data_IF_841807941627
#
_entry.id   IF_841807941627
#
_cell.length_a   1.000
_cell.length_b   1.000
_cell.length_c   1.000
_cell.angle_alpha   90.00
_cell.angle_beta   90.00
_cell.angle_gamma   90.00
#
_symmetry.space_group_name_H-M   'P 1'
#
loop_
_entity.id
_entity.type
_entity.pdbx_description
1 polymer ?
#
# COMPACT_ATOMS: atom_id res chain seq x y z
N UNK A 1 0.40 -27.53 15.81
CA UNK A 1 -0.30 -26.45 16.84
C UNK A 1 1.06 -25.47 17.04
N UNK A 2 2.46 -25.42 17.72
CA UNK A 2 3.30 -25.07 17.81
C UNK A 2 3.83 -24.49 16.59
N UNK A 3 4.29 -25.12 15.16
CA UNK A 3 4.91 -24.77 14.67
C UNK A 3 4.12 -23.98 13.62
N UNK A 4 2.80 -24.24 13.44
CA UNK A 4 1.95 -23.02 13.02
C UNK A 4 2.02 -21.69 13.39
N UNK A 5 2.13 -21.64 14.75
CA UNK A 5 2.18 -20.55 15.78
C UNK A 5 3.55 -19.73 15.09
N UNK A 6 4.43 -20.80 14.95
CA UNK A 6 5.53 -20.21 14.94
C UNK A 6 5.66 -19.26 13.49
N UNK A 7 5.24 -20.13 12.42
CA UNK A 7 5.02 -19.58 11.13
C UNK A 7 4.34 -18.15 10.35
N UNK A 8 3.37 -18.00 11.77
CA UNK A 8 2.37 -17.29 11.74
C UNK A 8 3.05 -15.45 12.68
N UNK A 9 3.78 -15.99 13.57
CA UNK A 9 4.96 -14.98 13.49
C UNK A 9 6.21 -14.63 13.13
N UNK A 10 6.81 -15.82 12.17
CA UNK A 10 7.65 -15.30 11.19
C UNK A 10 7.20 -14.91 9.92
N UNK A 11 6.05 -14.96 9.32
CA UNK A 11 5.32 -13.96 8.42
C UNK A 11 5.06 -13.06 8.91
N UNK A 12 4.57 -12.46 10.03
CA UNK A 12 3.97 -11.11 10.17
C UNK A 12 5.64 -9.91 10.43
N UNK A 13 6.75 -10.88 11.62
CA UNK A 13 8.23 -10.43 11.08
C UNK A 13 8.08 -10.10 10.19
N UNK A 14 8.25 -10.84 9.30
CA UNK A 14 8.98 -10.37 7.68
C UNK A 14 8.25 -9.55 6.85
N UNK A 15 7.09 -9.15 7.44
CA UNK A 15 6.31 -7.83 6.75
C UNK A 15 6.30 -6.76 7.40
N UNK A 16 6.73 -7.00 8.67
CA UNK A 16 7.24 -5.85 9.60
C UNK A 16 8.70 -5.66 9.17
N UNK A 17 9.81 -5.98 8.87
CA UNK A 17 11.23 -6.03 8.36
C UNK A 17 11.22 -5.51 7.21
N UNK A 18 10.36 -5.82 6.81
CA UNK A 18 9.84 -5.55 4.74
C UNK A 18 9.37 -3.95 4.96
N UNK A 19 8.31 -3.66 5.53
CA UNK A 19 7.65 -2.38 5.95
C UNK A 19 8.89 -1.60 6.37
N UNK A 20 10.17 -1.35 7.52
CA UNK A 20 10.72 -1.01 8.01
C UNK A 20 11.98 -0.65 7.07
N UNK A 21 12.21 -1.49 5.93
CA UNK A 21 13.30 -1.33 5.14
C UNK A 21 12.64 -0.51 4.01
N UNK A 22 11.22 -0.58 3.80
CA UNK A 22 11.13 0.44 2.75
C UNK A 22 11.10 1.78 3.34
N UNK A 23 10.72 2.01 4.63
CA UNK A 23 10.99 3.51 5.31
C UNK A 23 12.18 3.93 5.00
N UNK A 24 13.09 2.89 5.50
CA UNK A 24 14.66 3.14 5.47
C UNK A 24 15.52 3.17 4.01
N UNK A 25 14.83 2.73 2.95
CA UNK A 25 15.05 2.90 1.78
C UNK A 25 15.08 4.06 1.10
N UNK A 26 16.20 4.95 0.62
CA UNK A 26 16.12 5.81 -0.34
C UNK A 26 15.35 6.31 -1.55
N UNK A 27 14.35 7.34 -0.58
CA UNK A 27 13.12 7.40 -1.53
C UNK A 27 13.49 8.13 -3.01
N UNK A 28 14.18 7.40 -3.92
CA UNK A 28 14.27 8.56 -5.38
C UNK A 28 13.63 7.36 -5.77
N UNK A 29 12.43 7.53 -6.33
CA UNK A 29 11.81 6.90 -7.38
C UNK A 29 11.37 7.79 -8.25
N UNK A 30 11.26 7.23 -9.70
CA UNK A 30 11.07 7.59 -10.64
C UNK A 30 9.17 8.10 -10.77
N UNK A 31 8.89 8.73 -10.73
CA UNK A 31 8.22 9.06 -10.97
C UNK A 31 7.85 10.18 -12.27
N UNK A 32 6.34 10.02 -13.13
CA UNK A 32 6.04 10.06 -14.28
C UNK A 32 5.89 12.19 -13.92
N UNK A 33 5.97 12.59 -14.88
CA UNK A 33 5.94 14.17 -15.14
C UNK A 33 5.17 14.97 -14.41
N UNK A 34 3.74 13.93 -14.80
CA UNK A 34 2.47 13.91 -14.38
C UNK A 34 1.57 13.16 -13.77
N UNK A 35 1.19 13.36 -12.88
CA UNK A 35 0.23 12.79 -11.90
C UNK A 35 -0.95 12.89 -11.71
N UNK A 36 -1.56 11.68 -12.38
CA UNK A 36 -3.15 11.89 -12.86
C UNK A 36 -4.25 10.65 -11.57
N UNK A 37 -5.24 11.73 -11.91
CA UNK A 37 -6.27 10.74 -10.86
C UNK A 37 -7.42 10.44 -12.02
N UNK A 38 -8.15 9.59 -12.02
CA UNK A 38 -9.63 9.05 -12.31
C UNK A 38 -10.32 10.02 -11.71
N UNK A 39 -11.39 10.59 -12.77
CA UNK A 39 -12.95 11.81 -12.13
C UNK A 39 -14.03 10.93 -13.23
N UNK A 40 -14.01 9.96 -12.68
CA UNK A 40 -15.17 9.18 -13.63
C UNK A 40 -14.59 8.74 -14.70
N UNK A 41 -14.78 8.66 -15.83
CA UNK A 41 -13.85 7.75 -16.96
C UNK A 41 -13.22 8.94 -17.46
N UNK A 42 -13.05 9.90 -16.62
CA UNK A 42 -11.80 11.15 -17.27
C UNK A 42 -10.12 11.00 -16.44
N UNK A 43 -9.25 11.05 -17.19
CA UNK A 43 -7.91 11.19 -16.13
C UNK A 43 -7.67 12.55 -16.11
N UNK A 44 -7.75 13.18 -14.94
CA UNK A 44 -7.57 14.43 -14.83
C UNK A 44 -5.53 14.65 -14.32
N UNK A 45 -4.99 15.59 -14.46
CA UNK A 45 -3.72 16.08 -13.97
C UNK A 45 -4.42 16.25 -12.61
N UNK A 46 -3.41 15.73 -11.54
CA UNK A 46 -3.76 16.14 -9.91
C UNK A 46 -2.30 16.71 -9.71
N UNK A 47 -1.07 16.39 -10.02
CA UNK A 47 -0.33 16.90 -9.88
C UNK A 47 1.14 16.94 -10.86
N UNK A 48 1.89 17.84 -11.12
CA UNK A 48 2.42 17.70 -11.99
C UNK A 48 3.88 18.25 -11.44
N UNK A 49 5.54 17.72 -11.90
CA UNK A 49 6.71 18.31 -11.94
C UNK A 49 6.63 19.71 -12.43
N UNK A 50 7.79 20.02 -11.99
CA UNK A 50 8.58 21.68 -11.96
C UNK A 50 8.41 21.99 -13.48
N UNK A 51 9.18 20.77 -14.61
CA UNK A 51 9.82 20.70 -15.80
C UNK A 51 8.32 20.90 -16.18
N UNK A 52 7.36 20.20 -16.10
CA UNK A 52 6.18 19.93 -16.63
C UNK A 52 5.26 21.53 -16.59
N UNK A 53 4.95 21.90 -15.14
CA UNK A 53 4.78 23.43 -14.66
C UNK A 53 5.26 24.22 -15.51
N UNK A 54 6.34 24.59 -15.70
CA UNK A 54 7.04 25.84 -16.56
C UNK A 54 6.88 25.47 -18.03
N UNK A 55 6.07 23.70 -18.67
CA UNK A 55 6.12 23.67 -20.13
C UNK A 55 4.18 23.81 -20.00
N UNK A 56 3.65 24.57 -18.99
CA UNK A 56 2.66 24.89 -18.34
C UNK A 56 1.19 24.17 -18.18
N UNK A 57 1.62 22.83 -17.88
CA UNK A 57 0.48 21.77 -17.66
C UNK A 57 0.12 22.93 -16.27
N UNK A 58 -0.88 22.35 -15.69
CA UNK A 58 -2.20 22.70 -14.40
C UNK A 58 -2.87 21.27 -14.35
N UNK A 59 -2.74 21.18 -12.99
CA UNK A 59 -4.07 20.94 -12.56
C UNK A 59 -5.28 21.00 -12.79
N UNK A 60 -5.99 19.69 -13.17
CA UNK A 60 -7.09 19.80 -13.77
C UNK A 60 -7.14 19.63 -15.31
N UNK A 61 -5.99 19.84 -15.75
CA UNK A 61 -5.88 19.38 -17.35
C UNK A 61 -6.30 18.07 -17.64
N UNK A 62 -6.67 17.84 -18.97
CA UNK A 62 -7.28 16.17 -19.49
C UNK A 62 -6.18 15.79 -19.79
N UNK A 63 -5.98 14.58 -19.38
CA UNK A 63 -4.65 13.89 -20.26
C UNK A 63 -5.54 12.97 -20.99
N UNK A 64 -4.91 12.90 -22.54
CA UNK A 64 -5.66 12.24 -23.62
C UNK A 64 -4.95 11.19 -24.00
N UNK A 65 -3.28 10.68 -23.93
CA UNK A 65 -2.59 9.80 -23.95
C UNK A 65 -0.92 10.20 -23.55
N UNK A 66 -0.56 8.64 -23.31
CA UNK A 66 1.28 8.57 -23.23
C UNK A 66 1.78 8.21 -24.28
N UNK A 67 3.13 8.20 -24.89
CA UNK A 67 3.66 7.64 -26.21
C UNK A 67 2.24 7.12 -27.30
N UNK A 68 1.74 8.19 -27.71
CA UNK A 68 0.92 7.73 -28.71
C UNK A 68 -0.56 6.56 -28.48
N UNK A 69 -0.43 5.86 -26.92
CA UNK A 69 -1.00 4.96 -26.46
C UNK A 69 -2.49 5.93 -25.92
N UNK A 70 -3.45 5.60 -25.87
CA UNK A 70 -5.01 6.52 -25.23
C UNK A 70 -5.29 6.14 -24.02
N UNK A 71 -5.28 6.96 -22.76
CA UNK A 71 -5.99 6.67 -21.31
C UNK A 71 -7.32 6.00 -21.81
N UNK A 72 -7.42 4.90 -20.42
CA UNK A 72 -6.24 4.76 -19.42
C UNK A 72 -5.70 3.30 -20.14
N UNK A 73 -5.04 2.84 -21.36
CA UNK A 73 -4.61 1.94 -21.42
C UNK A 73 -3.01 2.15 -21.00
N UNK A 74 -2.70 3.36 -21.11
CA UNK A 74 -1.44 3.54 -21.02
C UNK A 74 -1.10 3.97 -19.59
N UNK A 75 -1.88 3.65 -18.51
CA UNK A 75 -1.91 4.26 -16.90
C UNK A 75 -0.84 3.00 -16.73
N UNK A 76 -1.82 1.55 -17.45
CA UNK A 76 -1.48 0.56 -16.90
C UNK A 76 -0.31 -0.24 -17.00
N UNK A 77 0.68 0.67 -18.27
CA UNK A 77 1.74 0.44 -18.75
C UNK A 77 2.79 1.29 -18.22
N UNK A 78 2.60 2.66 -17.89
CA UNK A 78 3.08 3.95 -17.73
C UNK A 78 4.68 3.40 -16.68
N UNK A 79 4.11 2.64 -15.62
CA UNK A 79 4.88 2.55 -14.72
C UNK A 79 6.30 1.54 -15.40
N UNK A 80 6.40 0.94 -16.17
CA UNK A 80 6.74 -0.05 -17.07
C UNK A 80 7.74 0.85 -17.93
N UNK A 81 7.64 1.96 -17.95
CA UNK A 81 8.53 2.80 -19.57
C UNK A 81 9.21 4.11 -18.65
N UNK A 82 9.34 4.35 -17.90
CA UNK A 82 10.00 5.06 -16.37
C UNK A 82 11.17 4.91 -17.37
N UNK A 83 11.94 5.67 -17.15
CA UNK A 83 13.38 5.21 -18.29
C UNK A 83 14.04 6.89 -17.88
N UNK A 84 14.74 7.13 -17.14
CA UNK A 84 16.09 8.01 -16.51
C UNK A 84 16.61 8.79 -17.82
N UNK A 85 16.17 9.63 -18.16
CA UNK A 85 16.60 10.60 -19.89
C UNK A 85 16.15 10.26 -20.87
N UNK A 86 14.87 9.33 -20.66
CA UNK A 86 14.23 9.48 -21.60
C UNK A 86 12.71 9.94 -21.58
N UNK A 87 12.41 10.98 -22.46
CA UNK A 87 10.96 11.94 -22.58
C UNK A 87 10.21 10.72 -23.07
N UNK A 88 9.11 10.87 -22.01
CA UNK A 88 7.66 10.31 -22.62
C UNK A 88 7.02 11.32 -23.32
N UNK A 89 6.02 11.30 -24.28
CA UNK A 89 5.23 12.27 -25.02
C UNK A 89 3.39 12.31 -24.24
N UNK A 90 3.52 13.20 -23.50
CA UNK A 90 1.89 13.80 -23.00
C UNK A 90 1.18 14.31 -24.19
N UNK A 91 0.12 13.82 -23.89
CA UNK A 91 -1.09 14.70 -24.97
C UNK A 91 -2.27 14.93 -24.02
N UNK A 92 -2.29 16.45 -23.81
CA UNK A 92 -2.85 16.50 -22.66
C UNK A 92 -4.14 17.91 -23.28
N UNK A 93 -5.17 18.04 -23.11
CA UNK A 93 -6.59 18.71 -23.01
C UNK A 93 -6.56 19.90 -22.59
N UNK A 94 -5.86 21.11 -22.39
CA UNK A 94 -6.01 21.83 -21.14
C UNK A 94 -7.70 22.12 -21.25
N UNK A 95 -8.15 23.17 -19.68
CA UNK A 95 -9.23 23.47 -19.69
C UNK A 95 -10.10 24.45 -20.77
N UNK A 96 -9.27 25.30 -21.33
CA UNK A 96 -9.54 25.86 -22.83
C UNK A 96 -9.92 24.87 -23.72
N UNK A 97 -9.75 23.89 -23.92
CA UNK A 97 -10.09 22.70 -25.21
C UNK A 97 -8.52 22.82 -25.95
N UNK A 98 -7.54 23.73 -25.65
CA UNK A 98 -6.77 23.16 -26.60
C UNK A 98 -5.71 21.90 -26.10
N UNK A 99 -5.62 21.12 -27.19
CA UNK A 99 -4.69 20.25 -27.19
C UNK A 99 -3.11 20.31 -27.24
N UNK A 100 -2.30 19.84 -26.28
CA UNK A 100 -0.94 20.19 -26.29
C UNK A 100 0.01 18.71 -26.24
N UNK A 101 1.24 18.53 -27.24
CA UNK A 101 2.06 17.24 -26.64
C UNK A 101 2.83 17.46 -26.65
N UNK A 102 3.10 17.01 -25.20
CA UNK A 102 4.54 17.95 -24.59
C UNK A 102 5.30 16.51 -24.15
N UNK A 103 6.79 16.82 -24.88
CA UNK A 103 7.71 15.68 -24.29
C UNK A 103 8.20 15.86 -23.04
N UNK A 104 7.95 15.34 -21.66
CA UNK A 104 8.87 15.45 -20.71
C UNK A 104 9.70 14.41 -19.82
N UNK A 105 10.25 14.26 -19.08
CA UNK A 105 11.34 13.31 -18.42
C UNK A 105 10.76 13.07 -17.36
N UNK A 106 11.20 11.72 -17.31
CA UNK A 106 10.12 11.63 -16.03
C UNK A 106 11.33 12.06 -14.80
N UNK A 107 10.66 12.82 -13.51
CA UNK A 107 11.38 13.57 -12.34
C UNK A 107 11.75 12.21 -11.54
N UNK A 108 12.67 12.65 -10.81
CA UNK A 108 12.95 11.52 -9.77
C UNK A 108 12.48 12.53 -8.60
N UNK A 109 11.48 12.56 -8.31
CA UNK A 109 10.34 12.24 -7.45
C UNK A 109 11.33 12.13 -6.13
N UNK A 110 11.93 12.87 -4.85
CA UNK A 110 11.87 12.70 -3.90
C UNK A 110 10.58 12.55 -3.09
N UNK A 111 10.20 11.14 -2.79
CA UNK A 111 8.43 11.06 -2.02
C UNK A 111 8.68 12.02 -0.89
N UNK A 112 7.39 13.28 -0.90
CA UNK A 112 7.36 14.32 -0.35
C UNK A 112 7.29 13.74 1.26
N UNK A 113 8.38 14.13 1.89
CA UNK A 113 8.95 13.84 2.87
C UNK A 113 7.79 14.97 4.00
N UNK A 114 6.96 15.19 3.63
CA UNK A 114 5.48 15.69 4.61
C UNK A 114 6.09 14.67 6.32
N UNK A 115 6.14 15.20 6.85
CA UNK A 115 6.27 15.41 8.26
C UNK A 115 5.16 14.67 8.83
N UNK A 116 4.04 14.69 8.30
CA UNK A 116 2.78 13.91 8.55
C UNK A 116 2.65 12.60 8.20
N UNK A 117 3.31 12.51 6.79
CA UNK A 117 3.17 10.88 6.30
C UNK A 117 4.31 9.93 7.11
N UNK A 118 4.66 10.30 7.45
CA UNK A 118 5.98 9.84 8.17
C UNK A 118 5.45 9.27 9.80
N UNK A 119 4.79 10.85 10.24
CA UNK A 119 4.24 10.22 11.31
C UNK A 119 3.08 9.11 10.92
N UNK A 120 2.11 8.87 10.29
CA UNK A 120 1.49 8.15 9.80
C UNK A 120 1.59 6.76 9.93
N UNK A 121 2.89 6.47 9.47
CA UNK A 121 3.41 5.49 8.57
C UNK A 121 4.25 4.89 10.14
N UNK A 122 4.52 5.30 10.46
CA UNK A 122 5.42 4.82 12.15
C UNK A 122 3.96 4.79 13.47
N UNK A 123 2.96 5.70 12.89
CA UNK A 123 1.76 5.04 13.86
C UNK A 123 1.30 3.98 13.83
N UNK A 124 1.27 3.83 12.28
CA UNK A 124 0.99 2.33 12.00
C UNK A 124 2.00 1.51 12.07
N UNK A 125 3.15 1.35 11.97
CA UNK A 125 3.76 0.31 11.98
C UNK A 125 3.69 -0.03 13.84
N UNK A 126 3.93 0.91 14.51
CA UNK A 126 3.70 0.66 16.22
C UNK A 126 2.00 0.09 16.20
N UNK A 127 0.86 0.39 16.02
CA UNK A 127 0.08 -1.04 15.44
C UNK A 127 0.00 -2.45 15.42
N UNK A 128 1.43 -2.37 14.33
CA UNK A 128 1.10 -4.03 13.83
C UNK A 128 2.38 -4.55 14.73
N UNK A 129 3.25 -3.85 15.31
CA UNK A 129 4.00 -4.16 16.34
C UNK A 129 3.01 -5.13 17.72
N UNK A 130 2.00 -4.08 17.85
CA UNK A 130 1.52 -4.10 19.42
C UNK A 130 0.12 -5.27 18.92
N UNK A 131 -0.10 -5.71 17.41
CA UNK A 131 -0.79 -6.75 17.80
C UNK A 131 -0.42 -7.86 17.81
N UNK A 132 0.95 -8.22 16.91
CA UNK A 132 2.01 -9.28 17.41
C UNK A 132 2.79 -9.26 18.74
N UNK A 133 2.75 -8.41 19.08
CA UNK A 133 2.64 -8.85 20.80
C UNK A 133 1.76 -9.05 21.72
N UNK A 134 0.59 -8.60 21.37
CA UNK A 134 -0.92 -9.40 21.71
C UNK A 134 -0.49 -10.71 21.76
N UNK A 135 -0.50 -10.88 20.43
CA UNK A 135 -0.85 -12.18 19.88
C UNK A 135 -0.16 -13.63 20.66
N UNK A 136 1.47 -12.59 20.50
CA UNK A 136 2.39 -13.01 21.32
C UNK A 136 2.30 -13.48 23.45
N UNK A 137 1.86 -12.60 23.40
CA UNK A 137 1.55 -12.68 25.25
C UNK A 137 0.80 -13.82 25.31
N UNK A 138 -1.04 -13.54 24.61
CA UNK A 138 -1.98 -14.34 24.75
C UNK A 138 -1.55 -16.00 24.70
N UNK A 139 -0.76 -16.09 23.40
CA UNK A 139 -0.13 -17.95 23.12
C UNK A 139 0.69 -18.26 24.04
N UNK A 140 1.57 -17.23 24.84
CA UNK A 140 2.47 -17.74 25.96
C UNK A 140 1.90 -18.00 26.42
N UNK A 141 0.83 -17.29 27.28
CA UNK A 141 0.37 -17.45 28.69
C UNK A 141 -0.70 -18.79 28.94
N UNK A 142 -1.09 -18.90 26.94
CA UNK A 142 -2.31 -20.32 27.72
C UNK A 142 -1.82 -21.01 26.18
N UNK A 143 -0.84 -21.40 25.95
CA UNK A 143 -0.28 -22.01 24.48
C UNK A 143 -1.49 -23.64 24.39
N UNK A 144 -1.54 -24.30 25.26
CA UNK A 144 -2.60 -25.26 25.04
C UNK A 144 -4.08 -25.48 24.80
N UNK A 145 -4.46 -24.00 24.94
CA UNK A 145 -6.02 -23.43 24.38
C UNK A 145 -6.00 -23.28 23.24
N UNK A 146 -7.20 -23.83 22.26
CA UNK A 146 -7.56 -23.74 20.91
C UNK A 146 -8.07 -21.72 20.85
N UNK A 147 -8.27 -21.50 21.63
CA UNK A 147 -8.78 -20.25 21.92
C UNK A 147 -7.91 -19.28 21.47
N UNK A 148 -6.44 -19.17 22.15
CA UNK A 148 -5.27 -18.39 21.89
C UNK A 148 -4.20 -18.63 21.04
N UNK A 149 -4.81 -19.76 20.00
CA UNK A 149 -4.31 -20.06 18.64
C UNK A 149 -4.49 -19.07 18.11
N UNK A 150 -5.94 -18.80 17.72
CA UNK A 150 -7.11 -18.30 16.75
C UNK A 150 -6.89 -16.82 17.41
N UNK A 151 -6.65 -16.20 18.79
CA UNK A 151 -6.42 -15.58 18.75
C UNK A 151 -5.15 -14.87 17.89
N UNK A 152 -4.03 -15.49 18.04
CA UNK A 152 -2.52 -15.27 18.03
C UNK A 152 -2.78 -15.36 15.94
N UNK A 153 -3.09 -15.96 15.51
CA UNK A 153 -3.90 -16.32 14.25
C UNK A 153 -3.92 -14.89 13.44
N UNK A 154 -5.50 -14.43 14.29
CA UNK A 154 -5.69 -12.97 14.34
C UNK A 154 -4.89 -12.23 14.14
N UNK A 155 -4.00 -11.58 15.26
CA UNK A 155 -3.14 -10.78 15.97
C UNK A 155 -1.97 -10.49 14.84
N UNK A 156 -1.47 -12.03 14.46
CA UNK A 156 -0.09 -11.97 13.11
C UNK A 156 -0.95 -11.30 11.72
N UNK A 157 -1.97 -12.13 11.27
CA UNK A 157 -3.14 -11.37 10.38
C UNK A 157 -3.16 -10.31 10.39
N UNK A 158 -3.58 -9.47 10.85
CA UNK A 158 -3.98 -7.92 11.39
C UNK A 158 -2.53 -7.11 11.33
N UNK A 159 -1.83 -7.71 11.87
CA UNK A 159 -0.35 -7.08 11.70
C UNK A 159 0.32 -7.02 10.87
N UNK A 160 0.41 -8.19 9.66
CA UNK A 160 0.57 -8.05 8.30
C UNK A 160 -0.01 -6.75 7.67
N UNK A 161 -1.44 -7.16 7.34
CA UNK A 161 -2.69 -6.67 6.79
C UNK A 161 -2.25 -4.71 7.31
N UNK A 162 -1.76 -4.55 8.38
CA UNK A 162 -1.51 -3.10 8.80
C UNK A 162 -0.07 -2.65 8.36
N UNK A 163 0.70 -3.82 8.60
CA UNK A 163 2.53 -3.70 7.74
C UNK A 163 2.19 -3.20 6.33
N UNK A 164 1.34 -4.01 5.51
CA UNK A 164 0.94 -4.08 3.93
C UNK A 164 0.39 -2.53 3.51
N UNK A 165 -0.67 -2.07 4.41
CA UNK A 165 -1.53 -1.14 3.90
C UNK A 165 -0.21 0.39 4.17
N UNK A 166 0.67 0.21 4.98
CA UNK A 166 2.04 1.47 5.28
C UNK A 166 2.79 1.28 3.89
N UNK A 167 2.61 0.56 3.23
CA UNK A 167 3.51 0.56 2.04
C UNK A 167 3.10 0.36 0.09
N UNK A 168 1.23 0.10 0.26
CA UNK A 168 0.28 0.10 -0.85
C UNK A 168 0.89 0.90 -1.85
N UNK A 169 1.08 2.41 -1.76
CA UNK A 169 1.93 3.32 -2.29
C UNK A 169 3.41 3.42 -3.24
N UNK A 170 4.31 2.20 -2.63
CA UNK A 170 5.63 1.61 -1.83
C UNK A 170 5.96 1.01 -3.09
N UNK A 171 5.12 -0.20 -3.16
CA UNK A 171 5.88 -1.54 -3.18
C UNK A 171 4.16 -2.30 -3.89
N UNK A 172 4.58 -2.97 -5.34
CA UNK A 172 3.86 -3.71 -6.07
C UNK A 172 3.32 -5.06 -5.04
N UNK A 173 4.33 -5.30 -4.39
CA UNK A 173 4.17 -6.74 -3.24
C UNK A 173 2.99 -6.52 -2.54
N UNK A 174 2.67 -5.25 -1.86
CA UNK A 174 1.88 -4.85 -0.94
C UNK A 174 0.80 -5.26 -1.28
N UNK A 175 0.29 -5.37 -2.66
CA UNK A 175 -1.37 -5.43 -2.70
C UNK A 175 -1.45 -6.71 -2.73
N UNK A 176 -0.62 -7.29 -3.20
CA UNK A 176 -0.31 -8.95 -3.12
C UNK A 176 -0.16 -9.74 -1.28
N UNK A 177 0.17 -9.17 -1.02
CA UNK A 177 0.52 -9.32 0.70
C UNK A 177 -0.98 -9.11 1.17
N UNK A 178 -1.77 -8.00 0.76
CA UNK A 178 -3.29 -7.76 1.63
C UNK A 178 -4.04 -8.92 0.89
N UNK A 179 -3.87 -9.31 -0.81
CA UNK A 179 -4.80 -10.16 -1.00
C UNK A 179 -4.85 -11.49 -0.61
N UNK A 180 -3.51 -12.18 -0.60
CA UNK A 180 -3.26 -12.99 0.14
C UNK A 180 -3.55 -13.71 1.74
N UNK A 181 -3.66 -11.89 3.04
CA UNK A 181 -3.95 -12.38 4.19
C UNK A 181 -5.44 -12.30 4.12
N UNK A 182 -6.21 -11.29 2.97
CA UNK A 182 -7.45 -11.74 3.18
C UNK A 182 -8.30 -12.94 3.77
N UNK A 183 -8.24 -14.02 3.32
CA UNK A 183 -9.25 -14.73 3.47
C UNK A 183 -8.34 -15.84 4.76
N UNK A 184 -7.24 -15.55 5.01
CA UNK A 184 -6.78 -15.94 6.33
C UNK A 184 -7.21 -14.52 7.51
N UNK A 185 -7.36 -14.03 7.01
CA UNK A 185 -8.15 -13.06 8.17
C UNK A 185 -9.80 -13.23 8.32
N UNK A 186 -10.59 -13.63 7.07
CA UNK A 186 -11.56 -13.83 7.38
C UNK A 186 -11.75 -15.67 8.15
N UNK A 187 -11.03 -16.38 8.26
CA UNK A 187 -11.04 -17.35 8.86
C UNK A 187 -10.53 -17.61 9.84
N UNK A 188 -9.60 -16.55 10.09
CA UNK A 188 -9.69 -15.83 11.82
C UNK A 188 -10.20 -15.47 12.89
N UNK A 189 -10.57 -14.56 12.27
CA UNK A 189 -12.22 -13.75 12.65
C UNK A 189 -13.46 -14.83 12.65
N UNK A 190 -13.88 -16.10 12.00
CA UNK A 190 -14.48 -16.48 11.81
C UNK A 190 -14.53 -17.65 13.22
N UNK A 191 -13.01 -18.42 13.41
CA UNK A 191 -12.73 -18.98 14.60
C UNK A 191 -12.86 -18.92 15.73
N UNK A 192 -12.28 -17.58 15.54
CA UNK A 192 -12.18 -16.71 17.05
C UNK A 192 -13.48 -16.18 17.60
N UNK A 193 -14.41 -15.85 16.57
CA UNK A 193 -16.00 -15.69 17.18
C UNK A 193 -16.97 -17.38 17.36
N UNK A 194 -16.29 -18.45 16.42
CA UNK A 194 -16.74 -19.62 17.26
C UNK A 194 -16.08 -20.38 18.23
N UNK A 195 -15.03 -19.92 18.80
CA UNK A 195 -14.04 -20.20 19.87
C UNK A 195 -14.56 -19.53 21.21
N UNK A 196 -15.03 -18.41 20.99
CA UNK A 196 -15.12 -17.49 21.92
C UNK A 196 -16.73 -16.95 22.09
N UNK A 197 -17.48 -16.99 23.58
CA UNK A 197 -17.53 -17.76 24.40
C UNK A 197 -18.15 -18.85 24.56
N UNK A 198 -18.39 -20.15 24.69
CA UNK A 198 -18.98 -20.80 25.19
C UNK A 198 -19.10 -19.99 26.86
N UNK A 199 -20.79 -19.39 26.98
CA UNK A 199 -21.00 -19.08 28.35
C UNK A 199 -20.70 -19.95 29.34
N UNK A 200 -20.01 -19.47 30.40
CA UNK A 200 -19.87 -20.30 32.05
C UNK A 200 -21.00 -21.34 32.00
N UNK A 201 -21.40 -21.94 31.38
CA UNK A 201 -22.21 -23.25 32.02
C UNK A 201 -22.06 -23.42 33.30
N UNK A 202 -23.17 -22.63 34.04
CA UNK A 202 -23.47 -22.86 35.36
C UNK A 202 -22.65 -23.52 36.05
N UNK A 203 -22.23 -22.47 37.21
CA UNK A 203 -22.30 -21.96 38.51
C UNK A 203 -23.65 -22.46 39.09
N UNK A 204 -24.44 -23.39 39.58
CA UNK A 204 -25.23 -24.06 40.26
C UNK A 204 -24.75 -24.09 41.82
#
# INVERSE_FOLDING_TARGET
RRWTGLLGVGWALLAIFLSVSALLAPRSTLAPAVNCSFVGTLVVVQDASDEALQAGVREGDRLLAIDGVAVPLALRGAERRLTLGEPNVYRIEKLNGEIRELALEPSIRGVSEDPADVLIHLALLLVSISYLVIGMVVWWSKSAAAETWAMMLFCSTMSVLISAAVRVHLSPWSASLILVNMPWLGAATFHLFTTYPTEPQGIV
#
